data_IF_890722550208
#
_entry.id   IF_890722550208
#
_cell.length_a   1.000
_cell.length_b   1.000
_cell.length_c   1.000
_cell.angle_alpha   90.00
_cell.angle_beta   90.00
_cell.angle_gamma   90.00
#
_symmetry.space_group_name_H-M   'P 1'
#
loop_
_entity.id
_entity.type
_entity.pdbx_description
1 polymer ?
#
# COMPACT_ATOMS: atom_id res chain seq x y z
N UNK A 1 6.73 18.25 -31.67
CA UNK A 1 6.07 18.35 -30.56
C UNK A 1 5.90 17.67 -29.58
N UNK A 2 6.06 17.21 -28.76
CA UNK A 2 5.40 16.18 -27.81
C UNK A 2 4.14 16.80 -27.29
N UNK A 3 3.27 16.35 -27.98
CA UNK A 3 1.32 16.45 -27.63
C UNK A 3 1.13 17.53 -26.52
N UNK A 4 0.06 18.19 -26.34
CA UNK A 4 -0.40 18.86 -25.39
C UNK A 4 -0.80 17.52 -24.46
N UNK A 5 -0.57 16.99 -23.02
CA UNK A 5 -1.23 16.04 -22.90
C UNK A 5 -2.36 16.37 -21.84
N UNK A 6 -3.12 16.01 -21.37
CA UNK A 6 -4.56 16.67 -20.55
C UNK A 6 -3.63 16.73 -19.19
N UNK A 7 -4.06 17.92 -18.62
CA UNK A 7 -3.36 18.61 -17.21
C UNK A 7 -4.53 19.30 -17.30
N UNK A 8 -4.60 19.73 -15.53
CA UNK A 8 -5.38 20.39 -14.66
C UNK A 8 -6.79 19.57 -14.39
N UNK A 9 -6.50 18.12 -14.46
CA UNK A 9 -8.22 17.56 -14.42
C UNK A 9 -7.91 17.60 -13.23
N UNK A 10 -9.61 17.77 -12.52
CA UNK A 10 -10.32 17.90 -11.60
C UNK A 10 -11.20 16.92 -11.31
N UNK A 11 -11.23 16.22 -10.61
CA UNK A 11 -12.40 15.16 -10.28
C UNK A 11 -12.66 15.26 -9.02
N UNK A 12 -14.02 16.15 -7.97
CA UNK A 12 -13.51 16.58 -7.16
C UNK A 12 -15.40 16.09 -6.68
N UNK A 13 -15.79 15.37 -5.66
CA UNK A 13 -16.89 15.42 -5.03
C UNK A 13 -18.10 14.42 -5.83
N UNK A 14 -17.57 13.88 -6.95
CA UNK A 14 -18.53 13.24 -7.76
C UNK A 14 -18.94 11.96 -6.65
N UNK A 15 -20.43 11.54 -6.93
CA UNK A 15 -20.98 10.14 -6.46
C UNK A 15 -21.13 9.15 -8.13
N UNK A 16 -20.15 8.09 -8.08
CA UNK A 16 -20.40 7.42 -9.53
C UNK A 16 -20.71 6.07 -8.71
N UNK A 17 -21.65 5.30 -9.61
CA UNK A 17 -22.13 4.18 -8.91
C UNK A 17 -22.65 3.36 -10.02
N UNK A 18 -22.01 2.09 -9.52
CA UNK A 18 -22.60 0.82 -10.63
C UNK A 18 -21.82 0.87 -12.10
N UNK A 19 -20.80 1.27 -12.10
CA UNK A 19 -19.86 1.50 -13.37
C UNK A 19 -19.92 0.45 -14.00
N UNK A 20 -20.23 0.54 -14.82
CA UNK A 20 -19.29 -1.39 -15.66
C UNK A 20 -18.02 -1.51 -15.77
N UNK A 21 -17.44 -0.91 -15.61
CA UNK A 21 -15.68 -1.18 -15.70
C UNK A 21 -15.19 -0.36 -14.61
N UNK A 22 -14.63 0.19 -14.67
CA UNK A 22 -13.31 1.28 -14.12
C UNK A 22 -14.84 2.27 -13.04
N UNK A 23 -14.99 2.86 -12.26
CA UNK A 23 -15.60 4.32 -11.78
C UNK A 23 -15.40 5.52 -12.10
N UNK A 24 -13.92 5.67 -12.24
CA UNK A 24 -12.49 6.60 -12.62
C UNK A 24 -11.37 6.27 -13.42
N UNK A 25 -11.33 6.48 -14.87
CA UNK A 25 -10.43 6.40 -15.84
C UNK A 25 -9.60 7.10 -16.01
N UNK A 26 -8.60 7.76 -15.93
CA UNK A 26 -7.19 8.41 -16.38
C UNK A 26 -6.39 8.18 -17.28
N UNK A 27 -6.05 8.17 -18.33
CA UNK A 27 -4.97 8.36 -18.90
C UNK A 27 -4.02 9.19 -19.54
N UNK A 28 -3.41 8.98 -20.29
CA UNK A 28 -2.34 9.92 -20.59
C UNK A 28 -2.28 11.70 -20.16
N UNK A 29 -2.25 11.50 -18.53
CA UNK A 29 -2.68 12.85 -18.12
C UNK A 29 -1.50 13.44 -16.69
N UNK A 30 -1.43 14.56 -16.67
CA UNK A 30 -0.23 15.44 -15.60
C UNK A 30 -1.26 15.94 -15.03
N UNK A 31 -0.66 16.49 -13.74
CA UNK A 31 -1.23 17.68 -12.84
C UNK A 31 -2.64 17.19 -12.56
N UNK A 32 -2.80 15.46 -12.03
CA UNK A 32 -4.55 15.34 -11.88
C UNK A 32 -4.51 15.17 -9.98
N UNK A 33 -6.06 15.82 -9.93
CA UNK A 33 -6.69 15.70 -8.77
C UNK A 33 -7.93 14.95 -8.82
N UNK A 34 -7.88 13.45 -7.84
CA UNK A 34 -9.37 13.34 -7.81
C UNK A 34 -9.42 13.15 -6.03
N UNK A 35 -10.47 13.38 -5.77
CA UNK A 35 -10.50 14.28 -4.38
C UNK A 35 -11.81 13.84 -3.90
N UNK A 36 -12.25 13.25 -2.10
CA UNK A 36 -13.60 13.97 -2.20
C UNK A 36 -14.49 12.60 -3.15
N UNK A 37 -14.42 11.42 -3.88
CA UNK A 37 -15.55 10.87 -4.43
C UNK A 37 -15.68 9.65 -3.96
N UNK A 38 -17.27 9.48 -4.13
CA UNK A 38 -17.74 7.95 -3.69
C UNK A 38 -18.09 7.17 -5.00
N UNK A 39 -17.17 6.37 -5.18
CA UNK A 39 -17.07 5.42 -5.81
C UNK A 39 -17.36 3.95 -5.71
N UNK A 40 -19.23 3.47 -5.83
CA UNK A 40 -19.81 2.44 -5.21
C UNK A 40 -19.92 1.46 -6.60
N UNK A 41 -19.58 0.43 -5.93
CA UNK A 41 -20.09 -0.78 -6.59
C UNK A 41 -19.01 -0.81 -8.26
N UNK A 42 -18.25 -0.74 -8.67
CA UNK A 42 -17.60 -0.65 -9.58
C UNK A 42 -17.50 -2.04 -10.50
N UNK A 43 -16.99 -1.98 -11.56
CA UNK A 43 -16.62 -3.62 -12.45
C UNK A 43 -18.22 -4.79 -12.44
N UNK A 44 -19.08 -3.69 -12.82
CA UNK A 44 -20.41 -4.95 -13.33
C UNK A 44 -20.44 -5.80 -14.45
N UNK A 45 -19.67 -5.24 -15.40
CA UNK A 45 -19.14 -5.85 -16.90
C UNK A 45 -17.96 -7.03 -16.25
N UNK A 46 -18.45 -8.51 -16.18
CA UNK A 46 -17.30 -9.41 -15.70
C UNK A 46 -16.99 -10.16 -16.82
N UNK A 47 -17.17 -9.67 -18.07
CA UNK A 47 -16.64 -10.47 -18.97
C UNK A 47 -15.11 -10.51 -19.42
N UNK A 48 -14.89 -11.38 -19.61
CA UNK A 48 -13.45 -12.43 -19.53
C UNK A 48 -11.92 -11.67 -19.99
N UNK A 49 -12.45 -10.62 -20.83
CA UNK A 49 -11.55 -9.71 -21.20
C UNK A 49 -10.83 -8.05 -20.05
N UNK A 50 -11.94 -8.43 -19.16
CA UNK A 50 -12.16 -6.69 -18.20
C UNK A 50 -11.09 -7.24 -16.88
N UNK A 51 -9.73 -6.79 -17.07
CA UNK A 51 -9.17 -7.49 -16.12
C UNK A 51 -8.44 -6.02 -15.55
N UNK A 52 -9.07 -4.55 -15.58
CA UNK A 52 -9.04 -3.41 -14.93
C UNK A 52 -10.06 -2.78 -13.65
N UNK A 53 -10.81 -3.68 -13.87
CA UNK A 53 -12.30 -3.62 -12.92
C UNK A 53 -12.32 -2.64 -11.40
N UNK A 54 -11.97 -1.34 -11.49
CA UNK A 54 -11.49 -1.11 -10.29
C UNK A 54 -12.46 0.64 -10.11
N UNK A 55 -11.97 1.17 -8.69
CA UNK A 55 -12.74 2.36 -8.32
C UNK A 55 -12.33 3.10 -9.13
N UNK A 56 -10.39 3.26 -9.09
CA UNK A 56 -10.32 4.44 -9.93
C UNK A 56 -8.89 3.57 -10.21
N UNK A 57 -9.09 3.94 -12.04
CA UNK A 57 -7.75 3.64 -12.70
C UNK A 57 -6.91 4.59 -13.19
N UNK A 58 -5.58 4.52 -12.99
CA UNK A 58 -4.71 5.49 -13.53
C UNK A 58 -3.86 4.53 -14.27
N UNK A 59 -3.61 5.37 -16.03
CA UNK A 59 -2.30 4.61 -16.49
C UNK A 59 -1.67 5.52 -17.46
N UNK A 60 -0.81 5.19 -18.02
CA UNK A 60 0.19 6.39 -18.77
C UNK A 60 0.62 7.28 -18.47
N UNK A 61 0.42 7.79 -17.34
CA UNK A 61 0.60 8.96 -16.86
C UNK A 61 2.12 9.03 -16.36
N UNK A 62 2.63 10.47 -16.36
CA UNK A 62 3.97 10.52 -15.83
C UNK A 62 4.13 10.51 -14.70
N UNK A 63 3.30 10.63 -13.56
CA UNK A 63 3.37 10.46 -12.56
C UNK A 63 3.82 11.66 -11.96
N UNK A 64 3.64 12.93 -12.65
CA UNK A 64 3.90 14.72 -12.31
C UNK A 64 2.47 14.91 -11.07
N UNK A 65 2.29 15.39 -10.17
CA UNK A 65 1.52 15.97 -9.37
C UNK A 65 -0.01 14.78 -9.59
N UNK A 66 0.11 14.18 -9.12
CA UNK A 66 -1.43 13.04 -9.13
C UNK A 66 -1.39 12.93 -7.57
N UNK A 67 -2.90 13.66 -7.38
CA UNK A 67 -3.23 13.22 -5.68
C UNK A 67 -4.15 12.57 -6.37
N UNK A 68 -4.96 11.48 -5.34
CA UNK A 68 -5.86 10.69 -5.20
C UNK A 68 -6.11 10.92 -3.59
N UNK A 69 -7.25 11.23 -3.02
CA UNK A 69 -7.29 11.44 -1.75
C UNK A 69 -8.43 11.60 -1.05
N UNK A 70 -8.60 10.87 0.25
CA UNK A 70 -9.90 10.99 0.89
C UNK A 70 -11.54 10.86 -0.04
N UNK A 71 -11.20 9.99 -1.25
CA UNK A 71 -12.40 9.06 -1.92
C UNK A 71 -12.28 7.82 -0.74
N UNK A 72 -13.86 7.38 -0.99
CA UNK A 72 -15.13 6.49 -0.88
C UNK A 72 -14.98 5.24 -1.70
N UNK A 73 -13.93 4.38 -1.97
CA UNK A 73 -14.47 2.84 -3.15
C UNK A 73 -14.56 2.12 -2.25
N UNK A 74 -15.80 1.54 -2.53
CA UNK A 74 -16.99 0.65 -1.94
C UNK A 74 -17.35 -0.58 -2.81
N UNK A 75 -17.03 -1.54 -2.77
CA UNK A 75 -18.10 -2.60 -3.17
C UNK A 75 -18.53 -3.30 -2.03
N UNK A 76 -19.79 -3.07 -2.61
CA UNK A 76 -20.56 -3.61 -1.26
C UNK A 76 -21.68 -5.16 -1.67
N UNK A 77 -21.36 -5.25 -3.08
CA UNK A 77 -22.23 -6.68 -3.35
C UNK A 77 -21.35 -7.91 -2.57
N UNK A 78 -22.47 -8.95 -2.80
CA UNK A 78 -22.19 -10.11 -1.78
C UNK A 78 -20.95 -10.90 -2.61
N UNK A 79 -21.24 -10.61 -4.25
CA UNK A 79 -19.99 -10.97 -5.19
C UNK A 79 -19.59 -9.89 -5.47
N UNK A 80 -17.91 -9.93 -4.94
CA UNK A 80 -17.19 -8.61 -5.13
C UNK A 80 -16.99 -8.69 -6.87
N UNK A 81 -17.39 -7.52 -7.61
CA UNK A 81 -17.39 -6.98 -8.81
C UNK A 81 -16.19 -6.14 -9.12
N UNK A 82 -15.74 -5.26 -8.01
CA UNK A 82 -13.89 -4.78 -8.03
C UNK A 82 -12.99 -5.59 -7.89
N UNK A 83 -12.17 -5.52 -8.28
CA UNK A 83 -10.82 -6.16 -8.37
C UNK A 83 -10.11 -4.85 -7.76
N UNK A 84 -9.77 -3.86 -7.83
CA UNK A 84 -8.76 -3.21 -7.42
C UNK A 84 -9.66 -1.96 -6.63
N UNK A 85 -9.59 -1.16 -5.27
CA UNK A 85 -9.73 -0.34 -5.04
C UNK A 85 -9.40 1.25 -6.13
N UNK A 86 -7.94 1.40 -5.92
CA UNK A 86 -6.93 2.01 -7.04
C UNK A 86 -5.67 1.07 -7.75
N UNK A 87 -6.11 1.07 -9.32
CA UNK A 87 -5.09 0.65 -10.06
C UNK A 87 -4.66 1.40 -10.64
N UNK A 88 -3.17 1.43 -10.47
CA UNK A 88 -2.30 2.84 -10.79
C UNK A 88 -1.19 2.11 -11.44
N UNK A 89 -1.16 1.91 -12.95
CA UNK A 89 -0.31 1.52 -13.74
C UNK A 89 0.74 2.18 -14.67
N UNK A 90 1.72 2.16 -15.10
CA UNK A 90 2.70 2.37 -16.23
C UNK A 90 3.22 3.98 -15.46
N UNK A 91 2.87 4.45 -14.37
CA UNK A 91 2.98 5.72 -13.98
C UNK A 91 4.03 5.74 -12.38
N UNK A 92 4.94 6.49 -12.13
CA UNK A 92 6.06 6.11 -11.32
C UNK A 92 5.94 6.81 -10.27
N UNK A 93 5.29 7.71 -10.25
CA UNK A 93 4.69 8.95 -9.02
C UNK A 93 3.36 9.37 -8.61
N UNK A 94 3.13 9.87 -7.67
CA UNK A 94 1.68 10.61 -7.05
C UNK A 94 1.75 10.66 -5.30
N UNK A 95 0.53 10.97 -4.98
CA UNK A 95 0.16 10.93 -3.75
C UNK A 95 -0.88 9.98 -3.87
N UNK A 96 -1.25 9.16 -3.03
CA UNK A 96 -2.53 8.19 -2.82
C UNK A 96 -2.64 8.30 -1.08
N UNK A 97 -3.26 9.27 -0.58
CA UNK A 97 -3.45 8.99 0.92
C UNK A 97 -5.44 9.20 1.72
N UNK A 98 -5.13 9.11 2.97
CA UNK A 98 -6.97 9.17 3.10
C UNK A 98 -7.84 8.71 2.50
N UNK A 99 -7.85 7.39 1.66
CA UNK A 99 -9.03 7.21 0.52
C UNK A 99 -9.46 5.71 1.55
N UNK A 100 -10.52 5.59 1.59
CA UNK A 100 -11.36 4.59 2.00
C UNK A 100 -12.04 3.23 0.93
N UNK A 101 -10.91 2.39 1.30
CA UNK A 101 -10.79 1.26 0.68
C UNK A 101 -11.79 0.28 0.84
N UNK A 102 -12.94 -0.20 0.33
CA UNK A 102 -13.39 -2.19 0.79
C UNK A 102 -14.17 -2.34 -0.58
N UNK A 103 -14.19 -3.92 -0.63
CA UNK A 103 -14.50 -5.31 -1.07
C UNK A 103 -13.62 -5.11 -2.63
N UNK A 104 -12.73 -4.71 -2.76
CA UNK A 104 -11.61 -5.68 -3.48
C UNK A 104 -11.48 -6.59 -3.61
N UNK A 105 -11.83 -7.54 -4.54
CA UNK A 105 -11.22 -8.77 -5.00
C UNK A 105 -10.16 -9.15 -4.89
N UNK A 106 -8.78 -8.49 -5.58
CA UNK A 106 -7.66 -8.81 -5.45
C UNK A 106 -6.81 -8.05 -4.80
N UNK A 107 -6.72 -6.01 -4.71
CA UNK A 107 -6.33 -5.30 -3.56
C UNK A 107 -7.00 -4.38 -3.51
N UNK A 108 -6.48 -3.72 -2.46
CA UNK A 108 -7.22 -2.51 -1.73
C UNK A 108 -6.36 -1.09 -3.29
N UNK A 109 -5.34 -1.24 -3.22
CA UNK A 109 -4.52 -0.60 -4.34
C UNK A 109 -3.38 -1.36 -4.83
N UNK A 110 -2.68 -1.37 -6.26
CA UNK A 110 -2.04 -2.36 -6.93
C UNK A 110 -1.22 -1.03 -7.85
N UNK A 111 0.04 -1.02 -7.38
CA UNK A 111 0.96 0.12 -8.26
C UNK A 111 1.77 -0.54 -9.21
N UNK A 112 2.19 0.11 -9.94
CA UNK A 112 3.05 -0.17 -11.10
C UNK A 112 4.55 -0.35 -10.23
N UNK A 113 5.40 -1.59 -10.35
CA UNK A 113 6.60 -1.60 -10.51
C UNK A 113 7.52 -0.34 -10.26
N UNK A 114 8.33 -0.18 -8.68
CA UNK A 114 8.93 0.93 -9.63
C UNK A 114 8.50 2.83 -8.73
N UNK A 115 7.36 2.39 -8.04
CA UNK A 115 6.44 3.24 -7.92
C UNK A 115 7.52 3.96 -6.78
N UNK A 116 7.65 5.61 -7.05
CA UNK A 116 8.30 6.18 -5.97
C UNK A 116 7.44 7.23 -5.35
N UNK A 117 6.38 7.02 -5.60
CA UNK A 117 5.18 8.40 -4.51
C UNK A 117 5.08 7.87 -3.14
N UNK A 118 4.39 8.97 -2.46
CA UNK A 118 3.83 8.32 -0.92
C UNK A 118 2.27 7.67 -0.93
N UNK A 119 2.26 6.92 -0.22
CA UNK A 119 1.23 6.12 0.15
C UNK A 119 0.95 5.95 1.71
N UNK A 120 0.26 6.76 2.29
CA UNK A 120 -0.23 6.64 3.34
C UNK A 120 -1.66 6.71 3.60
N UNK A 121 -2.33 6.63 5.11
CA UNK A 121 -3.13 6.45 5.54
C UNK A 121 -4.52 5.56 4.79
N UNK A 122 -4.60 5.18 3.42
CA UNK A 122 -5.64 4.25 2.81
C UNK A 122 -6.03 3.31 3.79
N UNK A 123 -7.55 3.20 4.43
CA UNK A 123 -7.91 2.05 4.87
C UNK A 123 -8.01 0.86 3.63
N UNK A 124 -8.21 -0.16 4.06
CA UNK A 124 -7.74 -1.25 3.11
C UNK A 124 -6.57 -1.53 2.47
N UNK A 125 -5.54 -0.94 2.75
CA UNK A 125 -3.96 -1.13 2.20
C UNK A 125 -3.29 -1.01 3.72
N UNK A 126 -2.41 -1.80 3.78
CA UNK A 126 -1.95 -1.72 5.30
C UNK A 126 -0.42 -1.14 4.83
N UNK A 127 -0.08 0.13 5.19
CA UNK A 127 0.86 1.11 5.24
C UNK A 127 1.71 0.98 5.74
N UNK A 128 1.57 1.26 7.20
CA UNK A 128 2.05 0.62 8.82
C UNK A 128 1.48 0.14 9.11
N UNK A 129 2.82 -0.51 10.33
CA UNK A 129 1.98 -1.55 11.38
C UNK A 129 3.08 -1.15 12.48
N UNK A 130 2.90 -2.02 14.00
CA UNK A 130 3.77 -1.90 14.67
C UNK A 130 3.52 -2.97 15.58
N UNK A 131 4.33 -3.29 16.33
CA UNK A 131 4.21 -4.47 17.83
C UNK A 131 5.68 -4.78 18.10
N UNK A 132 5.81 -6.02 18.75
CA UNK A 132 6.90 -6.93 19.57
C UNK A 132 7.25 -7.63 19.18
N UNK A 133 8.77 -7.86 18.98
CA UNK A 133 8.98 -9.35 19.09
C UNK A 133 10.17 -9.52 20.24
N UNK A 134 10.25 -10.96 20.13
CA UNK A 134 11.82 -11.52 21.01
C UNK A 134 12.43 -12.59 20.48
N UNK A 135 13.78 -12.28 20.23
CA UNK A 135 14.69 -13.40 20.02
C UNK A 135 14.95 -14.26 21.40
N UNK A 136 14.34 -15.31 21.71
CA UNK A 136 14.41 -16.08 22.19
C UNK A 136 15.72 -16.24 22.95
N UNK A 137 15.64 -17.51 23.76
CA UNK A 137 16.66 -18.52 24.04
C UNK A 137 17.55 -19.54 22.70
N UNK A 138 18.81 -19.75 23.00
CA UNK A 138 19.04 -20.93 21.58
C UNK A 138 19.04 -20.08 20.16
N UNK A 139 18.43 -19.01 20.24
CA UNK A 139 18.16 -18.17 18.66
C UNK A 139 19.16 -16.78 18.88
N UNK A 140 19.70 -16.59 17.48
CA UNK A 140 20.46 -15.52 17.30
C UNK A 140 19.29 -14.43 16.05
N UNK A 141 18.10 -14.90 16.09
CA UNK A 141 16.98 -13.81 15.29
C UNK A 141 16.04 -14.68 15.63
N UNK A 142 15.15 -13.30 14.87
CA UNK A 142 13.79 -13.63 14.95
C UNK A 142 13.12 -12.76 13.62
N UNK A 143 12.22 -13.71 12.95
CA UNK A 143 11.74 -13.34 11.58
C UNK A 143 10.25 -12.70 12.41
N UNK A 144 9.65 -10.94 11.76
CA UNK A 144 8.80 -10.53 12.32
C UNK A 144 7.72 -10.43 11.16
N UNK A 145 6.23 -10.80 11.45
CA UNK A 145 5.37 -10.77 10.59
C UNK A 145 5.05 -9.31 10.69
N UNK A 146 4.82 -8.50 9.65
CA UNK A 146 5.01 -7.19 9.55
C UNK A 146 4.01 -6.77 9.21
N UNK A 147 3.09 -7.19 8.53
CA UNK A 147 1.63 -7.32 7.71
C UNK A 147 1.35 -6.06 7.10
N UNK A 148 1.99 -5.74 6.31
CA UNK A 148 1.68 -5.08 5.32
C UNK A 148 1.78 -5.41 4.22
N UNK A 149 0.79 -4.58 2.90
CA UNK A 149 0.56 -4.55 1.78
C UNK A 149 1.79 -4.49 0.80
N UNK A 150 2.78 -4.19 0.84
CA UNK A 150 4.00 -4.09 -0.03
C UNK A 150 5.25 -4.49 1.15
N UNK A 151 6.55 -4.72 0.91
CA UNK A 151 8.00 -4.97 1.33
C UNK A 151 8.37 -3.22 1.78
N UNK A 152 8.32 -3.48 2.76
CA UNK A 152 9.01 -2.04 3.38
C UNK A 152 10.55 -1.89 3.10
N UNK A 153 11.25 -0.43 2.97
CA UNK A 153 12.57 -0.13 2.72
C UNK A 153 12.76 -0.36 4.19
N UNK A 154 14.30 -1.01 3.70
CA UNK A 154 15.11 -1.06 5.53
C UNK A 154 15.07 0.29 6.05
N UNK A 155 15.57 1.21 5.41
CA UNK A 155 15.65 2.75 6.15
C UNK A 155 13.74 3.04 6.27
N UNK A 156 13.02 2.35 6.48
CA UNK A 156 11.56 2.50 7.09
C UNK A 156 10.95 1.85 7.94
N UNK A 157 12.32 0.78 8.58
CA UNK A 157 12.05 0.13 9.89
C UNK A 157 12.49 0.49 10.91
N UNK A 158 11.83 0.64 11.81
CA UNK A 158 12.37 1.42 13.18
C UNK A 158 12.16 -0.03 14.45
N UNK A 159 13.47 -0.43 14.73
CA UNK A 159 13.35 -1.72 16.15
C UNK A 159 14.51 -0.89 17.23
N UNK A 160 14.16 -1.33 18.59
CA UNK A 160 14.20 0.00 19.75
C UNK A 160 14.07 -1.36 20.91
N UNK A 161 15.22 -1.57 21.22
CA UNK A 161 15.03 -2.70 22.45
C UNK A 161 14.14 -2.04 23.38
N UNK A 162 13.58 -2.79 24.18
CA UNK A 162 12.72 -2.29 25.30
C UNK A 162 12.93 -3.63 26.77
N UNK A 163 14.18 -3.98 26.51
CA UNK A 163 14.74 -4.81 27.56
C UNK A 163 16.10 -4.98 28.02
N UNK A 164 17.19 -5.35 28.26
CA UNK A 164 18.35 -5.59 27.95
C UNK A 164 18.28 -6.50 26.88
N UNK A 165 19.38 -6.98 26.25
CA UNK A 165 19.63 -8.19 25.09
C UNK A 165 20.35 -8.83 25.56
N UNK A 166 20.44 -9.14 27.25
CA UNK A 166 20.85 -10.48 27.68
C UNK A 166 21.94 -10.65 27.41
N UNK A 167 22.70 -11.57 26.96
CA UNK A 167 24.09 -12.00 26.48
C UNK A 167 24.54 -10.77 25.14
N UNK A 168 23.77 -10.73 24.52
CA UNK A 168 24.43 -10.21 22.99
C UNK A 168 24.37 -8.39 23.34
N UNK A 169 25.00 -8.17 22.57
CA UNK A 169 25.20 -6.53 22.72
C UNK A 169 25.11 -5.61 21.19
N UNK A 170 24.84 -6.22 20.07
CA UNK A 170 24.68 -6.02 19.32
C UNK A 170 23.61 -6.23 18.52
N UNK A 171 22.81 -5.40 17.50
CA UNK A 171 21.09 -5.65 16.75
C UNK A 171 21.17 -5.83 15.19
N UNK A 172 21.17 -5.90 14.78
CA UNK A 172 20.80 -5.36 13.08
C UNK A 172 19.46 -6.10 12.80
N UNK A 173 18.89 -5.25 11.31
CA UNK A 173 17.78 -6.07 10.46
C UNK A 173 18.39 -6.08 9.49
N UNK A 174 17.90 -7.69 9.00
CA UNK A 174 18.30 -7.71 7.60
C UNK A 174 16.80 -8.67 6.74
N UNK A 175 17.10 -9.34 5.59
CA UNK A 175 15.89 -10.58 5.21
C UNK A 175 14.69 -9.51 5.32
N UNK A 176 14.68 -8.16 4.40
CA UNK A 176 13.43 -7.56 4.48
C UNK A 176 12.83 -8.28 3.02
N UNK A 177 11.18 -8.44 3.48
CA UNK A 177 10.50 -9.43 1.93
C UNK A 177 9.56 -8.94 2.26
N UNK A 178 7.97 -9.35 1.88
CA UNK A 178 6.81 -8.93 1.07
C UNK A 178 6.06 -9.16 2.58
N UNK A 179 6.61 -10.15 3.59
CA UNK A 179 5.53 -10.51 4.67
C UNK A 179 6.46 -10.41 5.79
N UNK A 180 7.87 -10.57 5.82
CA UNK A 180 8.87 -10.48 6.96
C UNK A 180 9.90 -9.42 7.19
N UNK A 181 10.44 -9.10 8.11
CA UNK A 181 11.92 -8.61 8.24
C UNK A 181 12.51 -8.97 9.44
N UNK A 182 13.71 -9.66 9.51
CA UNK A 182 14.39 -10.03 10.43
C UNK A 182 15.47 -9.45 11.31
N UNK A 183 14.96 -9.55 12.57
CA UNK A 183 15.90 -8.81 13.69
C UNK A 183 16.80 -10.05 14.13
N UNK A 184 18.09 -9.70 14.17
CA UNK A 184 19.16 -10.41 14.21
C UNK A 184 20.15 -9.62 15.90
N UNK A 185 20.74 -10.84 16.24
CA UNK A 185 21.72 -10.21 17.53
C UNK A 185 22.78 -11.12 17.43
N UNK A 186 23.75 -10.68 18.01
CA UNK A 186 25.19 -11.29 17.88
C UNK A 186 25.57 -12.74 18.47
N UNK A 187 25.03 -12.79 19.45
CA UNK A 187 25.36 -13.99 20.21
C UNK A 187 23.48 -14.45 20.54
N UNK A 188 23.57 -15.87 21.00
CA UNK A 188 22.03 -15.98 21.89
C UNK A 188 22.20 -15.12 23.28
N UNK A 189 21.24 -14.64 23.37
CA UNK A 189 20.63 -13.85 24.22
C UNK A 189 20.37 -14.08 25.79
N UNK A 190 20.87 -15.55 25.73
CA UNK A 190 20.09 -16.28 27.03
C UNK A 190 18.74 -16.55 27.51
N UNK A 191 18.92 -16.91 28.53
CA UNK A 191 16.81 -16.77 29.27
C UNK A 191 15.79 -15.74 29.50
N UNK A 192 16.74 -14.62 29.14
CA UNK A 192 15.87 -13.67 28.97
C UNK A 192 15.28 -13.10 28.22
N UNK A 193 16.19 -13.63 26.77
CA UNK A 193 15.65 -13.16 25.47
C UNK A 193 16.12 -11.55 25.41
N UNK A 194 16.00 -11.17 23.88
CA UNK A 194 16.23 -9.78 23.76
C UNK A 194 14.71 -9.13 23.09
N UNK A 195 14.14 -8.25 24.28
CA UNK A 195 13.00 -7.68 23.30
C UNK A 195 13.09 -6.64 22.89
N UNK A 196 12.47 -6.38 21.36
CA UNK A 196 12.37 -4.97 20.79
C UNK A 196 10.79 -4.68 20.54
N UNK A 197 10.42 -3.16 20.64
CA UNK A 197 9.69 -2.83 20.06
C UNK A 197 10.39 -2.45 18.27
N UNK A 198 8.94 -2.78 17.23
CA UNK A 198 9.28 -2.65 15.95
C UNK A 198 8.06 -1.68 15.57
N UNK A 199 8.17 -0.47 14.38
CA UNK A 199 7.13 0.22 13.58
C UNK A 199 8.15 -0.09 12.21
N UNK A 200 7.14 -0.25 10.80
CA UNK A 200 7.95 -0.49 10.13
C UNK A 200 6.18 0.17 9.16
N UNK A 201 6.70 1.26 7.53
CA UNK A 201 6.47 1.92 7.21
C UNK A 201 6.98 1.42 5.98
N UNK A 202 5.59 1.48 4.88
CA UNK A 202 5.51 1.22 3.54
C UNK A 202 6.66 2.74 2.78
#
# INVERSE_FOLDING_TARGET
MPEDKNKYIQIIGNKIISGSKEGIIVDNSDNLQIIDNQIINPGQDSGAGNTRRSGISIDNTNGRNITITNNQIIDDQNSATMQYGIYYSNTSGGYISENYIKGSSLSGISLADGFTGVIRNNYGFATENLGTATVNSDSTYVDVAHGLAMTPSLSSIQVTPISNLGNASKFWISNVGASTFRINVNVDPGSSGANFSWLAKI
#
